data_IF_614905374235
#
_entry.id   IF_614905374235
#
_cell.length_a   1.000
_cell.length_b   1.000
_cell.length_c   1.000
_cell.angle_alpha   90.00
_cell.angle_beta   90.00
_cell.angle_gamma   90.00
#
_symmetry.space_group_name_H-M   'P 1'
#
loop_
_entity.id
_entity.type
_entity.pdbx_description
1 polymer ?
#
# COMPACT_ATOMS: atom_id res chain seq x y z
N UNK A 1 2.75 0.84 20.60
CA UNK A 1 2.55 0.64 19.50
C UNK A 1 2.58 -1.00 18.87
N UNK A 2 3.83 -1.20 18.74
CA UNK A 2 4.08 -2.51 18.44
C UNK A 2 3.26 -3.69 18.86
N UNK A 3 2.73 -3.97 19.91
CA UNK A 3 2.10 -4.53 20.59
C UNK A 3 0.52 -4.89 20.22
N UNK A 4 0.34 -3.75 19.57
CA UNK A 4 -0.90 -3.64 19.19
C UNK A 4 -0.85 -3.56 17.88
N UNK A 5 -0.32 -3.58 16.91
CA UNK A 5 0.33 -4.23 15.62
C UNK A 5 0.53 -5.54 15.46
N UNK A 6 1.15 -6.33 16.33
CA UNK A 6 1.18 -7.68 16.52
C UNK A 6 -0.31 -8.48 16.32
N UNK A 7 -1.01 -7.42 17.55
CA UNK A 7 -2.36 -8.29 17.54
C UNK A 7 -3.21 -7.67 16.33
N UNK A 8 -2.69 -7.30 15.66
CA UNK A 8 -4.02 -7.00 14.19
C UNK A 8 -3.45 -7.88 13.07
N UNK A 9 -1.91 -8.09 13.03
CA UNK A 9 -1.69 -9.46 12.22
C UNK A 9 -2.09 -10.45 11.72
N UNK A 10 -3.11 -11.52 11.02
CA UNK A 10 -3.55 -12.47 10.72
C UNK A 10 -2.83 -13.27 9.99
N UNK A 11 -3.35 -14.31 9.72
CA UNK A 11 -2.96 -15.47 8.75
C UNK A 11 -1.15 -15.13 8.39
N UNK A 12 -0.72 -15.36 6.73
CA UNK A 12 0.41 -15.25 6.38
C UNK A 12 1.09 -13.92 6.65
N UNK A 13 0.62 -12.84 7.65
CA UNK A 13 0.82 -12.10 7.35
C UNK A 13 1.86 -12.07 9.21
N UNK A 14 0.87 -12.67 10.17
CA UNK A 14 1.51 -12.94 11.34
C UNK A 14 2.43 -14.18 10.96
N UNK A 15 2.45 -14.84 10.48
CA UNK A 15 3.66 -15.83 9.81
C UNK A 15 5.02 -15.76 9.21
N UNK A 16 4.74 -14.39 8.35
CA UNK A 16 5.84 -13.36 8.47
C UNK A 16 6.64 -12.56 9.26
N UNK A 17 5.57 -12.33 10.20
CA UNK A 17 6.45 -11.74 11.35
C UNK A 17 7.25 -12.37 12.45
N UNK A 18 6.30 -13.99 13.21
CA UNK A 18 7.33 -15.01 13.61
C UNK A 18 8.23 -14.80 12.77
N UNK A 19 8.73 -15.24 11.65
CA UNK A 19 9.74 -15.59 11.03
C UNK A 19 11.16 -14.58 10.92
N UNK A 20 10.57 -13.18 11.20
CA UNK A 20 11.83 -12.74 11.49
C UNK A 20 12.64 -12.71 12.37
N UNK A 21 14.40 -12.76 12.13
CA UNK A 21 15.17 -13.15 13.08
C UNK A 21 14.82 -12.43 14.40
N UNK A 22 15.39 -12.79 15.17
CA UNK A 22 15.70 -11.74 16.56
C UNK A 22 16.39 -10.58 16.51
N UNK A 23 15.93 -9.50 16.46
CA UNK A 23 16.79 -8.56 16.41
C UNK A 23 17.08 -8.10 14.90
N UNK A 24 16.70 -8.31 14.09
CA UNK A 24 16.87 -7.93 13.04
C UNK A 24 16.04 -6.66 12.56
N UNK A 25 15.16 -6.23 13.67
CA UNK A 25 14.49 -5.37 13.08
C UNK A 25 14.09 -4.06 14.53
N UNK A 26 14.84 -3.19 14.24
CA UNK A 26 15.31 -1.87 15.42
C UNK A 26 14.15 -1.01 16.04
N UNK A 27 13.44 -0.63 15.48
CA UNK A 27 12.79 0.37 15.44
C UNK A 27 11.48 0.18 14.51
N UNK A 28 10.25 1.08 15.10
CA UNK A 28 8.88 0.80 14.57
C UNK A 28 9.15 1.29 12.89
N UNK A 29 9.85 2.02 12.53
CA UNK A 29 10.07 2.94 11.19
C UNK A 29 10.29 1.68 9.86
N UNK A 30 11.79 0.94 10.62
CA UNK A 30 12.25 -0.16 10.19
C UNK A 30 10.89 -1.48 9.74
N UNK A 31 10.16 -1.49 11.05
CA UNK A 31 9.35 -2.64 10.74
C UNK A 31 8.12 -2.37 9.74
N UNK A 32 7.73 -0.88 9.94
CA UNK A 32 6.75 -0.85 8.90
C UNK A 32 7.28 -0.51 7.84
N UNK A 33 8.50 -0.26 7.50
CA UNK A 33 8.98 -0.38 6.04
C UNK A 33 9.09 -1.97 5.81
N UNK A 34 9.53 -2.39 6.44
CA UNK A 34 9.80 -3.87 5.70
C UNK A 34 8.10 -4.35 5.56
N UNK A 35 7.27 -4.47 6.46
CA UNK A 35 6.06 -5.08 6.19
C UNK A 35 5.18 -4.33 4.83
N UNK A 36 5.80 -3.13 4.77
CA UNK A 36 5.06 -2.42 2.99
C UNK A 36 5.96 -2.75 2.38
N UNK A 37 6.96 -2.96 2.32
CA UNK A 37 7.62 -3.85 0.99
C UNK A 37 6.77 -5.27 0.70
N UNK A 38 7.13 -6.06 2.01
CA UNK A 38 6.83 -7.29 1.68
C UNK A 38 5.02 -7.91 1.62
N UNK A 39 4.28 -6.93 1.85
CA UNK A 39 2.54 -6.82 1.80
C UNK A 39 2.19 -5.66 0.91
N UNK A 40 2.79 -5.05 0.92
CA UNK A 40 2.60 -3.74 0.17
C UNK A 40 3.53 -4.03 -1.59
N UNK A 41 3.70 -4.54 -2.43
CA UNK A 41 3.75 -4.69 -3.40
C UNK A 41 4.57 -3.72 -3.87
N UNK A 42 5.59 -2.61 -4.12
CA UNK A 42 5.52 -0.88 -4.64
C UNK A 42 3.88 -1.03 -5.56
N UNK A 43 3.33 -0.20 -4.66
CA UNK A 43 2.07 0.14 -5.70
C UNK A 43 2.51 0.84 -6.88
N UNK A 44 1.87 0.87 -8.21
CA UNK A 44 2.86 1.53 -9.16
C UNK A 44 2.66 3.25 -8.42
N UNK A 45 3.14 3.68 -8.42
CA UNK A 45 3.46 4.95 -8.51
C UNK A 45 2.74 6.04 -9.26
N UNK A 46 1.43 5.81 -9.24
CA UNK A 46 1.10 6.80 -10.13
C UNK A 46 1.49 8.07 -10.00
N UNK A 47 2.13 8.98 -11.16
CA UNK A 47 2.18 10.33 -10.82
C UNK A 47 1.30 11.05 -11.58
N UNK A 48 1.22 12.57 -10.83
CA UNK A 48 0.31 13.58 -11.14
C UNK A 48 -0.15 13.46 -12.86
N UNK A 49 1.00 14.00 -13.13
CA UNK A 49 0.84 13.15 -15.11
C UNK A 49 -0.09 11.87 -15.68
N UNK A 50 0.31 11.41 -14.92
CA UNK A 50 -0.75 10.13 -15.73
C UNK A 50 -2.07 9.88 -14.65
N UNK A 51 -2.38 10.71 -13.71
CA UNK A 51 -3.90 10.93 -13.24
C UNK A 51 -4.70 11.85 -14.12
N UNK A 52 -3.81 12.80 -14.25
CA UNK A 52 -4.45 14.02 -15.35
C UNK A 52 -4.81 13.25 -16.50
N UNK A 53 -3.57 12.41 -17.32
CA UNK A 53 -4.08 11.95 -18.56
C UNK A 53 -5.14 10.52 -18.44
N UNK A 54 -5.56 10.00 -17.20
CA UNK A 54 -7.01 9.28 -17.20
C UNK A 54 -7.75 9.39 -18.07
N UNK A 55 -8.10 8.61 -18.99
CA UNK A 55 -9.63 8.80 -19.53
C UNK A 55 -10.32 7.70 -19.56
N UNK A 56 -11.80 7.75 -19.17
CA UNK A 56 -12.78 6.85 -19.01
C UNK A 56 -12.73 5.84 -20.23
N UNK A 57 -12.63 4.76 -20.07
CA UNK A 57 -12.55 3.63 -21.49
C UNK A 57 -14.01 3.22 -22.02
N UNK A 58 -14.15 3.17 -23.35
CA UNK A 58 -15.08 2.90 -24.38
C UNK A 58 -16.05 2.48 -23.52
N UNK A 59 -16.19 1.19 -22.57
CA UNK A 59 -17.20 0.17 -21.73
C UNK A 59 -17.28 0.70 -20.45
N UNK A 60 -16.61 1.48 -19.63
CA UNK A 60 -16.21 1.45 -18.12
C UNK A 60 -17.52 2.71 -18.21
N UNK A 61 -18.16 1.97 -17.14
CA UNK A 61 -19.29 3.13 -16.47
C UNK A 61 -18.74 4.60 -15.78
N UNK A 62 -19.31 5.81 -15.61
CA UNK A 62 -18.55 6.77 -15.12
C UNK A 62 -18.67 6.18 -13.70
N UNK A 63 -19.46 5.60 -12.77
CA UNK A 63 -18.95 5.04 -11.73
C UNK A 63 -17.86 4.40 -11.38
N UNK A 64 -17.22 3.29 -12.41
CA UNK A 64 -16.24 2.60 -12.12
C UNK A 64 -15.16 3.44 -12.55
N UNK A 65 -15.20 4.54 -13.48
CA UNK A 65 -14.10 5.22 -13.38
C UNK A 65 -13.81 6.41 -12.61
N UNK A 66 -14.56 6.55 -11.73
CA UNK A 66 -14.48 7.44 -10.71
C UNK A 66 -13.91 6.95 -9.82
N UNK A 67 -14.38 5.67 -9.05
CA UNK A 67 -14.18 4.94 -8.71
C UNK A 67 -12.81 4.69 -8.53
N UNK A 68 -11.87 4.14 -10.00
CA UNK A 68 -10.93 4.03 -10.47
C UNK A 68 -10.19 4.97 -10.38
N UNK A 69 -10.17 6.43 -10.60
CA UNK A 69 -9.52 7.70 -10.50
C UNK A 69 -9.53 7.83 -8.73
N UNK A 70 -9.98 7.57 -8.21
CA UNK A 70 -9.37 7.50 -6.64
C UNK A 70 -9.00 6.62 -5.89
N UNK A 71 -8.67 5.25 -6.50
CA UNK A 71 -8.15 4.25 -6.19
C UNK A 71 -6.41 5.23 -6.66
N UNK A 72 -6.52 5.54 -7.89
CA UNK A 72 -5.69 5.82 -8.72
C UNK A 72 -4.79 7.12 -7.51
N UNK A 73 -5.66 8.20 -7.22
CA UNK A 73 -5.12 9.35 -6.27
C UNK A 73 -4.41 8.84 -4.87
N UNK A 74 -5.16 7.82 -4.01
CA UNK A 74 -4.53 7.55 -3.08
C UNK A 74 -3.07 6.82 -3.48
N UNK A 75 -2.46 6.40 -4.37
CA UNK A 75 -1.52 6.12 -4.90
C UNK A 75 -0.54 6.90 -4.93
N UNK A 76 -0.60 8.28 -5.32
CA UNK A 76 -0.14 9.19 -6.11
C UNK A 76 1.12 9.84 -4.89
N UNK A 77 2.10 9.83 -5.44
CA UNK A 77 3.38 10.47 -4.73
C UNK A 77 3.32 12.16 -4.78
N UNK A 78 2.72 12.27 -5.51
CA UNK A 78 2.46 13.94 -5.86
C UNK A 78 1.35 14.72 -4.63
N UNK A 79 1.27 14.54 -3.22
CA UNK A 79 0.12 14.95 -2.64
C UNK A 79 0.71 16.11 -2.62
N UNK A 80 0.20 17.22 -2.45
CA UNK A 80 0.46 18.56 -2.30
C UNK A 80 0.14 19.34 -1.05
#
# INVERSE_FOLDING_TARGET
MVKQFVRSLIGNVFGWYTDLKPASIDSWTQLGSEFFNRFFSTKRIVSMLELMAAKQRKEEPVTDFINRCRSLSLNCKDRL
#
